data_IF_966290389386
#
_entry.id   IF_966290389386
#
_cell.length_a   1.000
_cell.length_b   1.000
_cell.length_c   1.000
_cell.angle_alpha   90.00
_cell.angle_beta   90.00
_cell.angle_gamma   90.00
#
_symmetry.space_group_name_H-M   'P 1'
#
loop_
_entity.id
_entity.type
_entity.pdbx_description
1 polymer ?
#
# COMPACT_ATOMS: atom_id res chain seq x y z
N UNK A 1 17.34 2.12 14.40
CA UNK A 1 16.72 2.91 13.07
C UNK A 1 15.77 2.05 12.52
N UNK A 2 14.35 3.17 12.51
CA UNK A 2 12.99 3.21 11.60
C UNK A 2 13.63 3.28 10.50
N UNK A 3 13.48 2.56 9.03
CA UNK A 3 13.33 2.42 7.70
C UNK A 3 12.92 3.58 7.50
N UNK A 4 12.90 4.44 6.54
CA UNK A 4 12.31 5.13 6.04
C UNK A 4 10.68 4.93 5.49
N UNK A 5 11.35 3.77 4.41
CA UNK A 5 10.13 3.65 3.44
C UNK A 5 9.63 2.00 4.32
N UNK A 6 8.43 1.43 4.52
CA UNK A 6 7.81 0.57 5.01
C UNK A 6 6.99 0.01 3.97
N UNK A 7 6.87 -1.36 4.03
CA UNK A 7 5.53 -2.33 3.34
C UNK A 7 4.25 -1.78 3.72
N UNK A 8 3.05 -1.74 3.43
CA UNK A 8 1.60 -1.40 4.42
C UNK A 8 0.66 -2.40 3.19
N UNK A 9 -0.19 -2.90 3.82
CA UNK A 9 -1.03 -3.22 3.18
C UNK A 9 -2.28 -1.97 2.19
N UNK A 10 -2.25 -2.26 0.67
CA UNK A 10 -2.49 -1.19 0.25
C UNK A 10 -4.03 -0.81 0.46
N UNK A 11 -4.38 0.98 -0.41
CA UNK A 11 -5.63 1.18 0.51
C UNK A 11 -6.62 0.25 -0.43
N UNK A 12 -7.82 -0.41 0.37
CA UNK A 12 -8.60 -0.92 -0.15
C UNK A 12 -9.35 -0.34 -1.27
N UNK A 13 -9.89 -1.10 -2.44
CA UNK A 13 -10.61 0.38 -3.55
C UNK A 13 -12.13 -0.55 -3.21
N UNK A 14 -13.07 0.33 -3.44
CA UNK A 14 -13.96 -0.15 -3.24
C UNK A 14 -14.32 -0.15 -4.99
N UNK A 15 -15.13 -1.91 -5.32
CA UNK A 15 -15.30 -2.13 -6.41
C UNK A 15 -16.89 -1.99 -7.23
N UNK A 16 -17.26 -2.76 -5.97
CA UNK A 16 -18.50 -2.67 -6.05
C UNK A 16 -19.55 -2.20 -4.66
N UNK A 17 -20.53 -1.49 -5.08
CA UNK A 17 -21.42 -1.38 -3.97
C UNK A 17 -22.51 -1.88 -4.39
N UNK A 18 -23.06 -2.97 -3.43
CA UNK A 18 -24.60 -3.95 -3.09
C UNK A 18 -25.63 -3.44 -2.41
N UNK A 19 -26.44 -3.43 -2.54
CA UNK A 19 -27.91 -3.85 -1.69
C UNK A 19 -28.25 -5.00 -0.82
N UNK A 20 -28.69 -5.00 -0.23
CA UNK A 20 -29.29 -6.34 0.81
C UNK A 20 -30.56 -5.83 1.84
N UNK A 21 -31.90 -5.92 1.05
CA UNK A 21 -32.71 -5.52 1.42
C UNK A 21 -32.68 -4.19 1.98
N UNK A 22 -32.58 -3.52 3.39
CA UNK A 22 -32.42 -2.22 3.57
C UNK A 22 -31.14 -1.51 3.83
N UNK A 23 -29.72 -2.47 3.55
CA UNK A 23 -28.62 -2.59 4.25
C UNK A 23 -27.79 -2.60 2.87
N UNK A 24 -26.60 -1.43 2.74
CA UNK A 24 -25.69 -1.08 1.62
C UNK A 24 -24.61 -1.90 2.26
N UNK A 25 -23.82 -2.47 1.41
CA UNK A 25 -22.54 -3.27 1.32
C UNK A 25 -21.61 -2.82 0.06
N UNK A 26 -20.28 -2.39 0.64
CA UNK A 26 -19.37 -2.10 -0.07
C UNK A 26 -18.49 -3.52 -0.23
N UNK A 27 -17.92 -4.31 -1.68
CA UNK A 27 -17.29 -5.21 -1.19
C UNK A 27 -15.89 -4.16 -2.07
N UNK A 28 -15.19 -4.54 -1.37
CA UNK A 28 -13.55 -3.70 -1.78
C UNK A 28 -12.55 -4.91 -1.99
N UNK A 29 -11.65 -4.52 -2.87
CA UNK A 29 -10.90 -5.58 -3.15
C UNK A 29 -9.60 -5.17 -2.12
N UNK A 30 -9.02 -6.01 -1.90
CA UNK A 30 -7.36 -5.75 -1.47
C UNK A 30 -6.44 -5.52 -2.85
N UNK A 31 -6.23 -4.26 -2.63
CA UNK A 31 -5.15 -3.59 -3.95
C UNK A 31 -3.85 -4.07 -3.94
N UNK A 32 -3.25 -5.25 -2.66
CA UNK A 32 -1.90 -5.69 -2.65
C UNK A 32 -1.57 -4.75 -2.03
N UNK A 33 -0.44 -4.10 -1.94
CA UNK A 33 0.95 -3.52 -1.14
C UNK A 33 1.48 -2.19 -1.85
N UNK A 34 1.60 -1.09 -0.74
CA UNK A 34 1.75 0.35 -0.74
C UNK A 34 3.05 -0.03 -0.12
N UNK A 35 3.99 1.02 -0.85
CA UNK A 35 4.88 1.42 0.10
C UNK A 35 4.94 2.87 0.73
N UNK A 36 4.81 2.79 2.14
CA UNK A 36 5.00 4.15 2.91
C UNK A 36 6.11 4.54 3.83
N UNK A 37 6.29 6.11 3.06
CA UNK A 37 7.01 7.32 3.72
C UNK A 37 7.08 7.43 4.64
N UNK A 38 7.80 6.94 5.81
CA UNK A 38 7.48 7.60 7.46
C UNK A 38 7.81 9.13 7.43
N UNK A 39 8.88 9.39 6.65
CA UNK A 39 9.16 10.90 6.71
C UNK A 39 8.32 11.64 6.13
N UNK A 40 7.79 11.37 4.82
CA UNK A 40 6.75 12.13 4.31
C UNK A 40 5.30 12.28 4.20
N UNK A 41 5.52 10.74 5.36
CA UNK A 41 3.74 10.46 5.62
C UNK A 41 2.93 10.10 4.69
N UNK A 42 3.23 9.66 3.39
CA UNK A 42 2.41 9.44 2.19
C UNK A 42 2.72 7.86 1.83
N UNK A 43 1.33 7.35 1.07
CA UNK A 43 1.56 6.27 0.72
C UNK A 43 2.03 6.31 -0.79
N UNK A 44 3.04 5.95 -1.24
CA UNK A 44 3.55 5.81 -2.92
C UNK A 44 2.48 5.34 -3.55
N UNK A 45 2.56 5.47 -4.79
CA UNK A 45 1.96 4.93 -5.25
C UNK A 45 3.05 3.93 -6.64
N UNK A 46 2.43 3.25 -7.83
CA UNK A 46 1.25 2.36 -8.01
C UNK A 46 1.54 1.41 -6.33
N UNK A 47 0.40 0.64 -6.65
CA UNK A 47 0.14 -0.57 -5.66
C UNK A 47 0.36 -1.59 -6.05
N UNK A 48 1.12 -2.31 -5.68
CA UNK A 48 1.99 -3.66 -6.06
C UNK A 48 1.19 -5.11 -5.82
N UNK A 49 0.85 -5.80 -6.49
CA UNK A 49 0.24 -6.77 -6.22
C UNK A 49 0.42 -8.07 -5.62
N UNK A 50 1.83 -8.01 -5.36
CA UNK A 50 2.75 -9.24 -4.14
C UNK A 50 3.14 -8.21 -3.08
N UNK A 51 3.43 -9.09 -2.02
CA UNK A 51 4.70 -8.80 -1.18
C UNK A 51 5.93 -8.88 -1.21
N UNK A 52 6.36 -9.52 -2.30
CA UNK A 52 7.66 -9.65 -3.18
C UNK A 52 7.96 -8.53 -3.75
N UNK A 53 7.29 -8.13 -4.66
CA UNK A 53 7.99 -7.13 -5.45
C UNK A 53 7.83 -5.84 -4.59
N UNK A 54 6.53 -5.54 -3.52
CA UNK A 54 6.94 -4.63 -2.88
C UNK A 54 7.94 -4.29 -1.81
N UNK A 55 8.68 -5.89 -1.81
CA UNK A 55 9.94 -5.94 -0.96
C UNK A 55 10.93 -5.06 -1.72
N UNK A 56 10.99 -5.88 -3.11
CA UNK A 56 12.23 -5.31 -3.93
C UNK A 56 12.51 -3.99 -3.98
N UNK A 57 11.43 -3.25 -4.16
CA UNK A 57 11.33 -2.05 -4.16
C UNK A 57 11.36 -0.91 -2.73
N UNK A 58 10.95 -1.19 -2.10
CA UNK A 58 11.22 -0.96 -0.78
C UNK A 58 12.45 -0.86 -0.24
N UNK A 59 13.31 -2.07 0.01
CA UNK A 59 14.66 -1.71 0.10
C UNK A 59 15.46 -1.26 -0.91
N UNK A 60 15.37 -0.88 -1.86
CA UNK A 60 15.77 -0.40 -3.13
C UNK A 60 15.71 1.20 -2.82
N UNK A 61 14.30 1.35 -2.18
CA UNK A 61 14.25 2.56 -1.46
C UNK A 61 14.96 3.27 -0.67
N UNK A 62 15.24 2.26 0.21
CA UNK A 62 15.54 2.43 1.64
C UNK A 62 16.95 2.65 1.49
N UNK A 63 17.82 1.99 0.72
CA UNK A 63 19.24 2.02 0.07
C UNK A 63 19.84 3.13 -0.48
N UNK A 64 18.79 3.95 -1.38
CA UNK A 64 18.90 4.68 -2.35
C UNK A 64 18.81 6.56 -1.10
N UNK A 65 17.91 6.19 0.43
CA UNK A 65 17.38 6.89 0.92
C UNK A 65 18.91 7.27 1.97
N UNK A 66 19.98 6.12 2.58
CA UNK A 66 20.92 5.90 2.90
C UNK A 66 22.24 6.78 2.71
N UNK A 67 21.68 7.10 1.17
CA UNK A 67 23.15 7.31 0.88
C UNK A 67 22.89 9.04 0.75
N UNK A 68 22.11 9.99 0.39
CA UNK A 68 22.05 11.05 0.35
C UNK A 68 21.77 11.72 2.02
#
# INVERSE_FOLDING_TARGET
MQTRFVIVPAVPIEKESFRVGSRYYAATVCGGFDIYDNQAKERLKPSYPSRTDAQVQCEQLNKRSEVG
#
